data_IF_587138725201
#
_entry.id   IF_587138725201
#
_cell.length_a   1.000
_cell.length_b   1.000
_cell.length_c   1.000
_cell.angle_alpha   90.00
_cell.angle_beta   90.00
_cell.angle_gamma   90.00
#
_symmetry.space_group_name_H-M   'P 1'
#
loop_
_entity.id
_entity.type
_entity.pdbx_description
1 polymer ?
#
# COMPACT_ATOMS: atom_id res chain seq x y z
N UNK A 1 -97.95 4.96 19.69
CA UNK A 1 -97.77 3.63 19.04
C UNK A 1 -98.03 4.50 17.32
N UNK A 2 -99.10 4.66 17.16
CA UNK A 2 -99.37 5.19 15.74
C UNK A 2 -97.99 6.30 15.00
N UNK A 3 -97.49 6.91 16.19
CA UNK A 3 -96.71 8.24 15.84
C UNK A 3 -95.54 7.62 15.43
N UNK A 4 -94.55 6.54 16.03
CA UNK A 4 -94.16 5.53 15.77
C UNK A 4 -93.53 4.87 14.65
N UNK A 5 -94.80 4.55 14.06
CA UNK A 5 -94.98 3.92 12.94
C UNK A 5 -95.40 4.77 11.90
N UNK A 6 -95.61 6.23 11.66
CA UNK A 6 -95.65 6.83 10.99
C UNK A 6 -93.98 7.59 10.61
N UNK A 7 -93.30 7.90 11.61
CA UNK A 7 -92.12 7.97 11.88
C UNK A 7 -91.35 7.08 11.08
N UNK A 8 -91.09 5.65 11.31
CA UNK A 8 -91.03 4.90 10.62
C UNK A 8 -90.79 4.41 9.01
N UNK A 9 -92.61 4.84 8.64
CA UNK A 9 -92.99 5.01 7.59
C UNK A 9 -91.61 6.59 6.37
N UNK A 10 -91.96 7.83 7.21
CA UNK A 10 -91.56 8.72 6.72
C UNK A 10 -89.68 8.35 6.73
N UNK A 11 -89.28 7.81 7.52
CA UNK A 11 -87.81 7.99 7.60
C UNK A 11 -87.36 6.91 6.58
N UNK A 12 -88.31 5.84 6.62
CA UNK A 12 -87.50 4.85 5.18
C UNK A 12 -87.82 5.30 3.73
N UNK A 13 -89.24 6.20 3.41
CA UNK A 13 -89.32 7.27 2.26
C UNK A 13 -88.15 7.88 2.60
N UNK A 14 -87.99 8.57 3.18
CA UNK A 14 -86.88 9.32 2.77
C UNK A 14 -85.10 8.68 2.77
N UNK A 15 -85.15 7.82 2.81
CA UNK A 15 -84.07 7.02 2.44
C UNK A 15 -83.00 6.28 3.83
N UNK A 16 -83.31 6.87 4.77
CA UNK A 16 -83.02 6.92 6.16
C UNK A 16 -83.15 5.68 7.01
N UNK A 17 -82.62 5.02 6.68
CA UNK A 17 -83.00 3.23 6.63
C UNK A 17 -82.71 3.08 8.40
N UNK A 18 -81.50 4.13 8.87
CA UNK A 18 -81.00 3.93 10.12
C UNK A 18 -82.22 4.25 11.36
N UNK A 19 -82.89 5.22 10.85
CA UNK A 19 -84.09 6.19 11.86
C UNK A 19 -85.19 5.32 11.65
N UNK A 20 -85.12 5.01 10.35
CA UNK A 20 -86.68 3.59 10.14
C UNK A 20 -86.68 2.63 11.23
N UNK A 21 -85.69 1.91 11.11
CA UNK A 21 -85.26 0.89 11.44
C UNK A 21 -85.17 1.02 13.31
N UNK A 22 -84.96 1.75 13.94
CA UNK A 22 -84.55 2.69 15.06
C UNK A 22 -86.23 2.41 15.28
N UNK A 23 -87.30 3.39 14.79
CA UNK A 23 -88.22 3.53 15.13
C UNK A 23 -89.32 2.75 14.86
N UNK A 24 -89.57 1.31 14.02
CA UNK A 24 -89.82 0.56 13.81
C UNK A 24 -89.76 -0.39 14.42
N UNK A 25 -88.43 -0.63 15.07
CA UNK A 25 -88.23 -1.92 16.67
C UNK A 25 -88.97 -0.70 17.82
N UNK A 26 -88.81 -0.02 17.89
CA UNK A 26 -89.28 1.16 19.66
C UNK A 26 -90.80 0.60 18.80
N UNK A 27 -91.42 0.90 17.94
CA UNK A 27 -92.85 0.40 17.73
C UNK A 27 -93.63 -0.89 17.72
N UNK A 28 -92.95 -1.96 17.48
CA UNK A 28 -93.25 -3.37 18.01
C UNK A 28 -92.85 -3.57 19.43
N UNK A 29 -91.73 -2.94 19.68
CA UNK A 29 -91.57 -3.17 21.23
C UNK A 29 -92.60 -2.93 22.07
N UNK A 30 -93.04 -1.25 21.48
CA UNK A 30 -94.33 -0.58 22.18
C UNK A 30 -95.60 -1.68 22.02
N UNK A 31 -95.57 -2.07 21.18
CA UNK A 31 -97.08 -3.41 20.32
C UNK A 31 -97.08 -4.53 21.09
N UNK A 32 -96.10 -5.10 21.67
CA UNK A 32 -95.85 -6.19 21.92
C UNK A 32 -96.28 -6.13 23.80
N UNK A 33 -95.87 -4.31 24.52
CA UNK A 33 -95.76 -4.26 25.91
C UNK A 33 -97.41 -4.55 25.98
N UNK A 34 -98.02 -3.46 24.59
CA UNK A 34 -99.41 -3.24 25.06
C UNK A 34 -100.80 -4.17 24.38
N UNK A 35 -100.08 -5.42 24.54
CA UNK A 35 -101.30 -6.52 23.87
C UNK A 35 -101.92 -6.30 22.71
N UNK A 36 -101.66 -5.62 21.70
CA UNK A 36 -102.28 -5.54 21.09
C UNK A 36 -102.46 -6.31 19.76
N UNK A 37 -103.21 -7.38 19.69
CA UNK A 37 -102.98 -8.42 18.84
C UNK A 37 -103.12 -7.98 17.01
N UNK A 38 -104.10 -7.24 16.67
CA UNK A 38 -104.78 -7.18 15.08
C UNK A 38 -103.41 -6.28 14.82
N UNK A 39 -102.73 -5.47 15.00
CA UNK A 39 -101.52 -4.39 14.55
C UNK A 39 -100.49 -4.78 14.49
N UNK A 40 -99.83 -5.53 15.44
CA UNK A 40 -98.81 -6.51 15.57
C UNK A 40 -98.22 -7.31 13.81
N UNK A 41 -99.60 -7.90 13.23
CA UNK A 41 -98.67 -8.64 12.08
C UNK A 41 -99.01 -7.39 10.87
N UNK A 42 -99.83 -6.41 10.72
CA UNK A 42 -98.84 -5.11 9.64
C UNK A 42 -97.80 -4.64 10.23
N UNK A 43 -97.01 -4.49 11.39
CA UNK A 43 -96.07 -3.86 12.04
C UNK A 43 -94.83 -4.90 11.42
N UNK A 44 -95.30 -6.41 11.42
CA UNK A 44 -94.43 -7.44 11.19
C UNK A 44 -93.90 -7.52 9.96
N UNK A 45 -94.44 -7.33 8.99
CA UNK A 45 -94.17 -7.22 7.38
C UNK A 45 -93.38 -6.31 7.30
N UNK A 46 -93.68 -4.84 7.38
CA UNK A 46 -93.20 -3.60 7.75
C UNK A 46 -91.64 -3.28 8.46
N UNK A 47 -91.57 -3.79 9.63
CA UNK A 47 -90.31 -4.08 9.76
C UNK A 47 -89.44 -4.87 9.47
N UNK A 48 -90.34 -6.13 9.00
CA UNK A 48 -89.57 -6.81 8.50
C UNK A 48 -88.66 -6.48 6.70
N UNK A 49 -89.30 -5.63 6.20
CA UNK A 49 -88.81 -5.13 4.86
C UNK A 49 -87.83 -4.10 5.05
N UNK A 50 -87.71 -3.45 6.71
CA UNK A 50 -86.64 -2.39 6.90
C UNK A 50 -85.57 -2.97 7.33
N UNK A 51 -85.92 -4.08 8.06
CA UNK A 51 -85.05 -4.81 8.93
C UNK A 51 -84.31 -5.14 7.62
N UNK A 52 -84.67 -5.91 7.01
CA UNK A 52 -83.87 -6.40 5.86
C UNK A 52 -82.99 -5.07 4.90
N UNK A 53 -83.90 -4.39 4.64
CA UNK A 53 -82.56 -3.43 3.87
C UNK A 53 -81.93 -2.36 5.12
N UNK A 54 -81.99 -2.38 5.87
CA UNK A 54 -80.79 -1.84 6.68
C UNK A 54 -79.81 -3.08 6.72
N UNK A 55 -79.93 -4.33 7.05
CA UNK A 55 -78.99 -5.17 6.92
C UNK A 55 -78.42 -5.30 5.99
N UNK A 56 -79.41 -5.42 4.71
CA UNK A 56 -78.21 -5.12 3.62
C UNK A 56 -77.56 -3.93 3.46
N UNK A 57 -77.43 -2.46 3.78
CA UNK A 57 -77.02 -1.67 4.17
C UNK A 57 -75.45 -1.91 4.83
N UNK A 58 -75.63 -2.11 6.17
CA UNK A 58 -74.90 -2.43 7.17
C UNK A 58 -73.52 -3.54 6.43
N UNK A 59 -74.04 -4.57 5.49
CA UNK A 59 -73.49 -5.99 5.04
C UNK A 59 -72.54 -5.01 4.30
N UNK A 60 -73.04 -4.13 3.06
CA UNK A 60 -72.48 -3.49 1.93
C UNK A 60 -70.91 -2.77 3.27
N UNK A 61 -71.40 -1.66 3.76
CA UNK A 61 -70.91 -1.08 4.56
C UNK A 61 -69.63 -1.81 5.55
N UNK A 62 -70.26 -2.53 5.92
CA UNK A 62 -68.56 -4.00 6.13
C UNK A 62 -68.03 -4.62 5.41
N UNK A 63 -68.55 -4.82 3.96
CA UNK A 63 -67.91 -5.41 3.15
C UNK A 63 -66.96 -4.38 2.26
N UNK A 64 -67.37 -3.05 2.48
CA UNK A 64 -66.69 -1.86 1.67
C UNK A 64 -65.44 -1.43 2.66
N UNK A 65 -65.80 -1.72 4.10
CA UNK A 65 -64.56 -0.96 4.69
C UNK A 65 -63.46 -2.62 4.54
N UNK A 66 -63.84 -3.37 4.81
CA UNK A 66 -62.72 -4.91 4.63
C UNK A 66 -62.18 -4.47 3.28
N UNK A 67 -62.92 -4.61 2.09
CA UNK A 67 -62.07 -3.93 0.81
C UNK A 67 -60.72 -2.72 1.28
N UNK A 68 -60.99 -1.94 1.86
CA UNK A 68 -60.13 -0.61 2.04
C UNK A 68 -59.30 -1.42 3.01
N UNK A 69 -59.49 -2.18 4.13
CA UNK A 69 -58.48 -2.63 5.28
C UNK A 69 -57.40 -3.37 4.55
N UNK A 70 -58.00 -4.05 3.53
CA UNK A 70 -57.22 -4.94 2.65
C UNK A 70 -56.51 -4.06 1.80
N UNK A 71 -56.33 -3.29 1.08
CA UNK A 71 -55.88 -2.23 0.26
C UNK A 71 -55.04 -1.65 1.22
N UNK A 72 -54.62 -0.75 2.37
CA UNK A 72 -54.49 -0.17 2.92
C UNK A 72 -53.10 -1.43 3.42
N UNK A 73 -53.70 -2.34 3.88
CA UNK A 73 -52.49 -3.66 4.56
C UNK A 73 -51.76 -4.18 3.25
N UNK A 74 -52.19 -4.25 2.26
CA UNK A 74 -51.45 -4.72 0.81
C UNK A 74 -50.56 -3.27 0.48
N UNK A 75 -50.93 -2.30 0.48
CA UNK A 75 -50.05 -1.16 -0.09
C UNK A 75 -48.95 -0.90 1.09
N UNK A 76 -49.03 -1.49 2.20
CA UNK A 76 -48.12 -1.12 3.93
C UNK A 76 -47.05 -2.38 3.60
N UNK A 77 -47.28 -3.19 3.20
CA UNK A 77 -46.26 -4.35 2.94
C UNK A 77 -45.35 -4.19 1.68
N UNK A 78 -45.82 -3.61 0.21
CA UNK A 78 -45.61 -3.25 -0.48
C UNK A 78 -44.20 -2.08 0.13
N UNK A 79 -44.84 -0.80 0.97
CA UNK A 79 -43.86 -0.06 1.33
C UNK A 79 -42.51 -0.71 2.01
N UNK A 80 -42.86 -1.41 2.75
CA UNK A 80 -42.13 -2.06 3.79
C UNK A 80 -41.32 -3.21 3.27
N UNK A 81 -41.48 -3.86 1.83
CA UNK A 81 -40.55 -4.27 0.57
C UNK A 81 -39.58 -3.35 -0.03
N UNK A 82 -40.49 -2.18 -0.17
CA UNK A 82 -39.18 -1.09 -1.02
C UNK A 82 -38.53 -0.37 0.33
N UNK A 83 -38.89 -0.12 1.03
CA UNK A 83 -37.80 0.43 1.77
C UNK A 83 -36.69 -0.52 2.40
N UNK A 84 -37.32 -2.12 2.60
CA UNK A 84 -35.50 -2.72 2.61
C UNK A 84 -34.85 -3.03 1.90
N UNK A 85 -35.51 -2.62 -0.03
CA UNK A 85 -34.62 -2.66 -0.55
C UNK A 85 -33.79 -1.53 -1.14
N UNK A 86 -34.74 -0.64 -0.92
CA UNK A 86 -33.52 1.05 -0.76
C UNK A 86 -32.74 0.86 0.57
N UNK A 87 -32.82 0.41 1.67
CA UNK A 87 -32.28 0.54 2.73
C UNK A 87 -30.81 -0.67 1.90
N UNK A 88 -30.83 -1.93 1.61
CA UNK A 88 -29.92 -2.83 1.18
C UNK A 88 -29.26 -2.09 0.58
N UNK A 89 -29.48 -1.13 -0.74
CA UNK A 89 -28.94 -0.49 -1.80
C UNK A 89 -27.77 0.25 -1.48
N UNK A 90 -28.66 1.13 -0.10
CA UNK A 90 -28.04 2.54 0.21
C UNK A 90 -27.10 1.97 1.05
N UNK A 91 -26.86 0.91 1.71
CA UNK A 91 -25.80 -0.23 2.62
C UNK A 91 -24.90 -0.56 1.39
N UNK A 92 -25.00 -0.79 0.26
CA UNK A 92 -24.18 -1.21 -0.34
C UNK A 92 -23.15 -0.06 -1.38
N UNK A 93 -23.84 0.84 -1.27
CA UNK A 93 -23.29 2.28 -2.03
C UNK A 93 -22.46 2.56 -0.80
N UNK A 94 -22.77 2.65 0.01
CA UNK A 94 -21.75 3.32 1.56
C UNK A 94 -20.44 2.27 1.09
N UNK A 95 -20.36 1.02 1.33
CA UNK A 95 -19.39 -0.05 1.35
C UNK A 95 -19.07 -0.13 0.03
N UNK A 96 -19.34 0.06 -1.40
CA UNK A 96 -18.41 0.75 -2.37
C UNK A 96 -17.95 2.03 -2.32
N UNK A 97 -18.60 2.41 -1.89
CA UNK A 97 -17.44 3.71 -1.52
C UNK A 97 -16.40 4.36 -0.50
N UNK A 98 -16.43 3.39 0.85
CA UNK A 98 -15.62 3.04 1.04
C UNK A 98 -14.25 2.47 0.98
N UNK A 99 -14.49 1.09 -0.02
CA UNK A 99 -13.56 0.72 -0.66
C UNK A 99 -12.79 1.00 -1.82
N UNK A 100 -13.99 2.00 -2.26
CA UNK A 100 -13.21 2.88 -3.41
C UNK A 100 -12.39 3.99 -2.77
N UNK A 101 -12.86 4.23 -1.34
CA UNK A 101 -11.38 5.25 -0.98
C UNK A 101 -10.32 4.51 -0.26
N UNK A 102 -10.57 3.73 0.27
CA UNK A 102 -9.44 2.73 0.48
C UNK A 102 -8.45 2.51 -0.74
N UNK A 103 -8.95 2.34 -1.41
CA UNK A 103 -8.29 1.86 -2.79
C UNK A 103 -7.67 3.08 -3.51
N UNK A 104 -7.98 3.99 -3.50
CA UNK A 104 -7.13 5.62 -3.89
C UNK A 104 -6.17 5.41 -2.98
N UNK A 105 -6.38 6.00 -1.38
CA UNK A 105 -5.69 5.94 -0.79
C UNK A 105 -4.16 5.15 -0.71
N UNK A 106 -4.85 4.04 -1.04
CA UNK A 106 -3.73 2.87 -1.43
C UNK A 106 -2.63 2.92 -2.74
N UNK A 107 -3.26 3.39 -3.69
CA UNK A 107 -3.08 3.61 -5.09
C UNK A 107 -1.85 4.91 -4.85
N UNK A 108 -2.53 6.06 -4.57
CA UNK A 108 -1.61 7.15 -3.80
C UNK A 108 -0.47 7.17 -3.24
N UNK A 109 0.12 6.22 -1.86
CA UNK A 109 0.86 5.43 -1.09
C UNK A 109 1.61 5.20 -2.34
N UNK A 110 1.42 3.94 -3.22
CA UNK A 110 1.87 3.27 -3.69
C UNK A 110 3.00 4.35 -4.68
N UNK A 111 2.18 5.08 -5.33
CA UNK A 111 2.29 6.26 -6.46
C UNK A 111 3.86 7.03 -5.59
N UNK A 112 3.56 7.47 -4.67
CA UNK A 112 4.50 8.20 -3.79
C UNK A 112 5.69 6.96 -3.58
N UNK A 113 5.81 6.72 -2.74
CA UNK A 113 7.05 5.03 -2.24
C UNK A 113 7.17 4.61 -4.17
N UNK A 114 6.77 4.38 -5.29
CA UNK A 114 7.10 4.26 -6.76
C UNK A 114 8.19 5.52 -7.16
N UNK A 115 7.39 7.04 -6.90
CA UNK A 115 8.33 7.93 -7.22
C UNK A 115 9.57 8.33 -6.58
N UNK A 116 9.80 8.21 -4.91
CA UNK A 116 11.06 8.02 -4.54
C UNK A 116 11.82 6.65 -4.71
N UNK A 117 11.12 5.80 -5.40
CA UNK A 117 12.41 4.79 -5.95
C UNK A 117 12.51 5.04 -6.71
N UNK A 118 11.66 5.57 -7.84
CA UNK A 118 12.61 6.14 -9.19
C UNK A 118 13.69 6.99 -9.19
N UNK A 119 13.66 8.00 -8.22
CA UNK A 119 14.57 9.10 -7.85
C UNK A 119 15.75 8.75 -7.23
N UNK A 120 15.40 7.40 -6.33
CA UNK A 120 17.14 6.86 -5.48
C UNK A 120 17.34 6.15 -6.91
N UNK A 121 16.77 5.20 -7.55
CA UNK A 121 16.72 4.80 -8.67
C UNK A 121 18.16 5.85 -9.71
N UNK A 122 17.34 6.84 -10.16
CA UNK A 122 18.13 7.81 -11.01
C UNK A 122 19.24 8.06 -10.40
N UNK A 123 19.59 8.88 -9.10
CA UNK A 123 20.86 8.86 -8.20
C UNK A 123 21.62 8.30 -8.40
N UNK A 124 21.24 7.00 -8.19
CA UNK A 124 22.30 5.50 -8.39
C UNK A 124 22.53 5.81 -9.86
N UNK A 125 21.78 5.63 -10.88
CA UNK A 125 22.48 5.47 -12.03
C UNK A 125 23.06 6.61 -12.27
N UNK A 126 23.41 7.94 -11.74
CA UNK A 126 23.89 9.13 -12.75
C UNK A 126 25.34 8.97 -11.70
N UNK A 127 25.22 8.60 -10.59
CA UNK A 127 26.71 8.32 -9.72
C UNK A 127 27.61 7.29 -10.50
N UNK A 128 26.74 6.12 -10.88
CA UNK A 128 27.73 4.76 -11.82
C UNK A 128 28.18 5.28 -13.12
N UNK A 129 27.07 6.47 -14.12
CA UNK A 129 27.81 7.38 -15.14
C UNK A 129 28.90 7.96 -14.71
N UNK A 130 28.73 8.45 -13.71
CA UNK A 130 29.97 9.55 -13.27
C UNK A 130 31.42 8.89 -13.00
N UNK A 131 31.11 7.65 -12.38
CA UNK A 131 32.12 6.79 -12.31
C UNK A 131 32.96 5.84 -13.62
N UNK A 132 31.76 5.56 -14.42
CA UNK A 132 32.36 5.33 -16.06
C UNK A 132 32.71 6.28 -16.94
N UNK A 133 32.81 7.50 -16.76
CA UNK A 133 33.14 8.48 -17.05
C UNK A 133 34.55 8.51 -16.45
N UNK A 134 34.86 8.73 -15.09
CA UNK A 134 35.96 8.61 -14.66
C UNK A 134 37.25 7.44 -14.74
N UNK A 135 36.63 6.36 -14.65
CA UNK A 135 37.08 5.04 -15.20
C UNK A 135 37.73 5.40 -16.66
N UNK A 136 36.88 6.10 -17.58
CA UNK A 136 37.84 6.25 -18.84
C UNK A 136 38.91 7.16 -18.96
N UNK A 137 39.15 8.67 -18.29
CA UNK A 137 39.92 9.22 -18.13
C UNK A 137 40.96 8.77 -17.77
N UNK A 138 40.87 8.21 -16.90
CA UNK A 138 41.89 7.20 -15.99
C UNK A 138 42.86 6.25 -16.84
N UNK A 139 41.83 5.78 -17.82
CA UNK A 139 42.33 4.76 -18.63
C UNK A 139 43.33 5.85 -19.95
N UNK A 140 42.67 6.83 -20.36
CA UNK A 140 42.65 8.08 -21.30
C UNK A 140 44.35 8.10 -21.27
N UNK A 141 44.48 8.45 -19.63
CA UNK A 141 45.27 9.01 -18.79
C UNK A 141 46.79 8.10 -18.80
N UNK A 142 46.62 6.97 -18.65
CA UNK A 142 47.66 6.04 -18.51
C UNK A 142 47.85 5.72 -20.01
N UNK A 143 47.20 5.54 -20.98
CA UNK A 143 47.44 5.23 -22.52
C UNK A 143 48.69 6.56 -22.80
N UNK A 144 48.39 7.84 -21.97
CA UNK A 144 48.85 9.02 -22.62
C UNK A 144 50.50 9.16 -22.00
N UNK A 145 50.54 8.49 -21.00
CA UNK A 145 51.59 8.39 -19.85
C UNK A 145 52.43 6.89 -20.59
N UNK A 146 51.87 6.24 -20.60
CA UNK A 146 52.88 5.08 -21.77
C UNK A 146 53.66 5.10 -23.13
N UNK A 147 52.99 6.47 -24.02
CA UNK A 147 52.86 6.56 -25.00
C UNK A 147 54.49 7.70 -24.75
N UNK A 148 53.58 8.64 -23.96
CA UNK A 148 55.20 9.63 -23.32
C UNK A 148 56.75 9.09 -22.82
N UNK A 149 56.01 7.59 -22.07
CA UNK A 149 57.52 7.01 -21.88
C UNK A 149 57.89 6.38 -22.87
N UNK A 150 57.06 5.80 -24.41
CA UNK A 150 57.72 4.96 -25.65
C UNK A 150 58.49 6.17 -26.02
N UNK A 151 57.86 7.54 -26.16
CA UNK A 151 58.28 8.61 -26.75
C UNK A 151 59.80 8.70 -26.09
N UNK A 152 59.98 8.96 -25.05
CA UNK A 152 60.98 8.98 -24.35
C UNK A 152 62.03 8.36 -24.71
N UNK A 153 61.54 7.19 -24.21
CA UNK A 153 62.82 5.94 -24.96
C UNK A 153 63.55 6.11 -26.03
N UNK A 154 62.48 6.04 -27.66
CA UNK A 154 62.89 5.92 -28.70
C UNK A 154 63.79 7.59 -28.84
N UNK A 155 63.30 8.60 -27.70
CA UNK A 155 64.26 9.68 -28.15
C UNK A 155 65.86 9.36 -27.86
N UNK A 156 65.78 8.76 -26.96
CA UNK A 156 67.15 8.24 -26.20
C UNK A 156 67.84 7.25 -27.16
N UNK A 157 67.33 6.09 -27.89
CA UNK A 157 67.50 5.46 -28.77
C UNK A 157 68.41 6.32 -29.51
N UNK A 158 67.36 7.09 -30.35
CA UNK A 158 67.44 8.02 -31.90
C UNK A 158 69.16 8.88 -31.27
N UNK A 159 69.09 9.43 -30.04
CA UNK A 159 70.17 10.41 -30.00
C UNK A 159 71.31 9.43 -29.39
N UNK A 160 71.64 7.90 -29.76
CA UNK A 160 72.29 6.94 -29.62
C UNK A 160 72.60 7.23 -27.42
N UNK A 161 71.72 7.09 -26.98
CA UNK A 161 72.04 7.58 -25.54
C UNK A 161 72.00 6.42 -24.50
N UNK A 162 72.87 5.54 -24.98
CA UNK A 162 72.68 4.49 -24.52
C UNK A 162 72.39 3.91 -23.14
N UNK A 163 73.28 4.37 -22.64
CA UNK A 163 73.64 4.60 -20.94
C UNK A 163 72.43 5.10 -20.12
N UNK A 164 71.67 6.13 -20.51
CA UNK A 164 70.79 6.69 -19.61
C UNK A 164 69.13 5.76 -19.95
N UNK A 165 69.41 5.08 -21.45
CA UNK A 165 68.19 4.20 -22.13
C UNK A 165 68.10 3.11 -21.34
N UNK A 166 69.09 2.31 -20.70
CA UNK A 166 69.62 0.99 -20.62
C UNK A 166 69.26 1.45 -18.69
N UNK A 167 69.53 2.92 -17.77
CA UNK A 167 69.36 3.28 -16.59
C UNK A 167 68.11 3.16 -16.55
N UNK A 168 66.96 3.52 -17.45
CA UNK A 168 65.62 4.17 -17.34
C UNK A 168 64.93 2.72 -17.76
N UNK A 169 65.25 2.15 -18.38
CA UNK A 169 64.54 0.77 -18.95
C UNK A 169 64.51 -0.45 -17.55
N UNK A 170 65.75 0.25 -16.78
CA UNK A 170 66.33 -0.94 -15.52
C UNK A 170 65.45 -0.15 -14.32
N UNK A 171 65.48 1.09 -14.17
CA UNK A 171 64.63 1.95 -13.00
C UNK A 171 63.03 1.28 -12.83
N UNK A 172 63.00 0.93 -11.48
CA UNK A 172 61.37 0.60 -11.17
C UNK A 172 60.76 1.91 -10.86
N UNK A 173 61.25 3.40 -10.49
CA UNK A 173 60.85 3.74 -9.77
C UNK A 173 59.94 5.21 -11.32
N UNK A 174 59.55 4.61 -11.82
CA UNK A 174 58.62 5.43 -12.69
C UNK A 174 57.18 3.93 -12.25
N UNK A 175 57.42 3.32 -12.27
CA UNK A 175 56.56 1.95 -11.77
C UNK A 175 56.52 2.04 -10.54
N UNK A 176 56.70 2.24 -9.63
CA UNK A 176 56.43 2.23 -8.28
C UNK A 176 55.64 4.05 -8.10
N UNK A 177 55.43 5.05 -8.76
CA UNK A 177 54.96 6.15 -8.84
C UNK A 177 54.05 6.33 -9.29
N UNK A 178 53.47 5.53 -10.32
CA UNK A 178 52.14 5.33 -10.89
C UNK A 178 51.06 3.99 -10.44
N UNK A 179 52.09 3.09 -9.71
CA UNK A 179 51.60 2.84 -8.77
C UNK A 179 50.73 3.30 -7.66
N UNK A 180 51.37 3.80 -6.93
CA UNK A 180 51.06 5.02 -6.11
C UNK A 180 50.24 5.68 -6.12
N UNK A 181 49.78 6.44 -7.22
CA UNK A 181 49.32 7.02 -8.03
C UNK A 181 47.49 6.46 -7.87
N UNK A 182 47.80 4.90 -8.66
CA UNK A 182 46.63 4.50 -9.29
C UNK A 182 46.01 4.28 -7.56
N UNK A 183 47.11 4.01 -6.63
CA UNK A 183 45.96 3.45 -5.18
C UNK A 183 45.67 4.63 -4.25
N UNK A 184 45.98 6.18 -4.71
CA UNK A 184 45.66 7.40 -4.05
C UNK A 184 44.09 7.40 -5.26
N UNK A 185 44.50 7.21 -6.31
CA UNK A 185 43.05 7.23 -7.10
C UNK A 185 42.43 6.62 -6.91
N UNK A 186 42.48 4.88 -6.39
CA UNK A 186 41.68 4.39 -6.32
C UNK A 186 40.65 4.29 -4.44
N UNK A 187 41.59 4.17 -4.16
CA UNK A 187 41.67 5.03 -2.34
C UNK A 187 40.29 5.81 -2.37
N UNK A 188 40.67 7.33 -3.18
CA UNK A 188 40.06 8.07 -2.96
C UNK A 188 38.19 7.93 -3.74
N UNK A 189 38.33 7.15 -5.21
CA UNK A 189 37.17 6.71 -5.80
C UNK A 189 36.20 5.91 -4.29
N UNK A 190 37.09 4.83 -4.03
CA UNK A 190 36.60 3.97 -3.43
C UNK A 190 35.66 4.91 -1.80
N UNK A 191 36.51 5.46 -1.40
CA UNK A 191 36.03 6.26 -0.15
C UNK A 191 34.70 7.48 -0.32
N UNK A 192 34.83 7.80 -1.51
CA UNK A 192 33.34 8.29 -2.09
C UNK A 192 31.97 7.27 -2.34
N UNK A 193 32.77 6.70 -2.48
CA UNK A 193 31.45 5.52 -2.78
C UNK A 193 31.02 4.72 -1.12
N UNK A 194 32.07 4.32 -0.31
CA UNK A 194 31.62 4.35 0.47
C UNK A 194 32.58 5.14 2.08
N UNK A 195 31.45 6.49 2.42
CA UNK A 195 32.28 6.81 3.26
C UNK A 195 32.84 6.75 4.92
N UNK A 196 31.78 5.73 5.19
CA UNK A 196 31.50 5.13 6.36
C UNK A 196 32.61 4.09 6.53
N UNK A 197 33.14 3.75 5.49
CA UNK A 197 34.00 1.63 5.36
C UNK A 197 34.94 1.63 6.49
N UNK A 198 36.19 2.71 6.65
CA UNK A 198 36.98 2.56 7.47
C UNK A 198 36.47 2.40 8.93
N UNK A 199 35.25 3.35 9.03
CA UNK A 199 34.87 2.94 10.66
C UNK A 199 33.98 1.51 10.79
N UNK A 200 32.80 1.26 9.79
CA UNK A 200 32.46 0.35 9.57
C UNK A 200 33.26 -0.93 9.53
N UNK A 201 33.83 -1.11 8.96
CA UNK A 201 35.15 -2.48 9.10
C UNK A 201 35.87 -2.35 10.21
N UNK A 202 36.12 -1.15 11.17
CA UNK A 202 36.91 -1.63 11.91
C UNK A 202 35.72 -1.91 13.79
N UNK A 203 34.56 -1.64 13.37
CA UNK A 203 33.61 -1.76 14.03
C UNK A 203 33.58 -3.39 14.29
N UNK A 204 33.87 -4.14 13.06
CA UNK A 204 33.77 -5.57 13.16
C UNK A 204 35.00 -5.94 13.81
N UNK A 205 36.04 -5.41 14.15
CA UNK A 205 37.61 -5.86 14.49
C UNK A 205 37.28 -5.52 16.01
N UNK A 206 38.35 -6.64 17.01
CA UNK A 206 38.27 -6.60 18.59
C UNK A 206 39.03 -5.17 18.36
N UNK A 207 38.29 -4.39 19.41
CA UNK A 207 39.26 -3.39 20.24
C UNK A 207 40.67 -2.44 19.87
N UNK A 208 41.36 -3.75 20.62
CA UNK A 208 42.92 -3.37 20.22
C UNK A 208 43.51 -3.80 19.10
N UNK A 209 42.48 -4.15 17.53
CA UNK A 209 42.90 -4.65 16.91
C UNK A 209 42.33 -3.84 15.63
N UNK A 210 41.73 -2.40 15.82
CA UNK A 210 41.53 -2.09 14.67
C UNK A 210 42.75 -1.36 14.70
N UNK A 211 42.41 -0.89 12.47
CA UNK A 211 43.57 -0.30 12.01
C UNK A 211 43.76 1.16 11.94
N UNK A 212 44.59 1.70 12.93
CA UNK A 212 44.97 2.62 12.40
C UNK A 212 45.61 3.22 11.25
N UNK A 213 44.83 4.34 10.53
CA UNK A 213 45.60 4.39 8.98
C UNK A 213 47.32 5.55 9.60
N UNK A 214 47.96 5.90 8.76
CA UNK A 214 49.22 6.72 8.76
C UNK A 214 48.56 8.15 8.33
N UNK A 215 48.94 9.20 9.12
CA UNK A 215 48.99 10.95 8.42
C UNK A 215 49.14 10.96 6.71
N UNK A 216 47.78 11.11 6.12
CA UNK A 216 47.97 11.06 4.91
C UNK A 216 47.61 10.04 3.79
N UNK A 217 47.40 8.61 4.43
CA UNK A 217 47.19 7.98 4.00
C UNK A 217 45.50 7.82 4.11
N UNK A 218 44.89 7.15 2.79
CA UNK A 218 43.15 6.83 2.80
C UNK A 218 43.04 5.93 3.18
N UNK A 219 43.78 4.74 2.53
CA UNK A 219 43.68 3.20 2.98
C UNK A 219 44.87 2.58 3.00
N UNK A 220 45.30 1.50 3.95
CA UNK A 220 46.63 0.59 4.06
C UNK A 220 46.04 -0.10 2.77
N UNK A 221 47.13 -1.15 2.38
CA UNK A 221 47.08 -2.66 2.22
C UNK A 221 46.28 -3.60 2.66
N UNK A 222 46.00 -3.58 3.21
CA UNK A 222 45.19 -4.45 4.02
C UNK A 222 43.42 -3.82 4.03
N UNK A 223 43.38 -3.08 4.40
CA UNK A 223 41.89 -1.72 4.21
C UNK A 223 41.67 -2.17 2.07
N UNK A 224 42.63 -2.29 1.55
CA UNK A 224 42.53 -2.21 0.04
C UNK A 224 41.86 -3.78 -0.61
N UNK A 225 42.83 -4.63 -0.04
CA UNK A 225 41.67 -5.97 -0.25
C UNK A 225 40.74 -6.12 0.24
N UNK A 226 39.93 -5.43 1.75
CA UNK A 226 38.46 -5.05 1.82
C UNK A 226 37.76 -4.74 0.78
N UNK A 227 38.39 -3.55 0.36
CA UNK A 227 37.63 -2.62 -0.60
C UNK A 227 37.23 -3.42 -1.57
N UNK A 228 38.16 -4.04 -2.01
CA UNK A 228 38.35 -4.88 -3.50
C UNK A 228 37.04 -6.01 -3.22
N UNK A 229 37.15 -6.53 -1.92
CA UNK A 229 35.80 -7.48 -1.43
C UNK A 229 34.55 -7.04 -1.13
N UNK A 230 34.36 -5.67 -1.11
CA UNK A 230 33.12 -4.73 -0.46
C UNK A 230 32.79 -4.90 -2.11
N UNK A 231 33.69 -4.36 -3.29
CA UNK A 231 33.32 -4.35 -4.36
C UNK A 231 32.70 -5.16 -5.35
N UNK A 232 32.61 -6.87 -4.57
CA UNK A 232 32.63 -7.80 -5.28
C UNK A 232 33.72 -8.86 -6.07
N UNK A 233 34.67 -8.57 -5.94
CA UNK A 233 36.01 -8.95 -6.42
C UNK A 233 36.39 -9.59 -5.11
N UNK A 234 35.91 -11.16 -5.47
CA UNK A 234 36.56 -11.85 -4.02
C UNK A 234 37.46 -12.61 -4.94
N UNK A 235 37.69 -13.00 -5.71
CA UNK A 235 39.32 -13.47 -6.78
C UNK A 235 40.58 -13.03 -5.83
N UNK A 236 41.21 -13.99 -5.15
CA UNK A 236 42.66 -13.44 -4.52
C UNK A 236 43.55 -13.53 -5.50
N UNK A 237 43.23 -13.85 -6.68
CA UNK A 237 44.55 -13.40 -7.49
C UNK A 237 44.98 -12.18 -8.72
N UNK A 238 43.01 -11.84 -8.70
CA UNK A 238 42.73 -10.76 -9.22
C UNK A 238 43.11 -9.57 -8.27
N UNK A 239 42.92 -10.23 -6.85
CA UNK A 239 43.45 -8.62 -5.98
C UNK A 239 44.70 -8.93 -5.98
N UNK A 240 45.62 -10.14 -5.77
CA UNK A 240 47.16 -10.12 -6.14
C UNK A 240 47.38 -9.44 -6.82
N UNK A 241 46.97 -9.25 -8.07
CA UNK A 241 47.63 -9.01 -9.62
C UNK A 241 47.61 -7.15 -9.17
N UNK A 242 46.11 -6.84 -8.88
CA UNK A 242 45.99 -5.28 -8.65
C UNK A 242 46.90 -4.95 -7.40
N UNK A 243 46.92 -5.55 -6.59
CA UNK A 243 48.08 -4.66 -5.77
C UNK A 243 49.17 -5.00 -5.52
N UNK A 244 50.06 -5.55 -6.83
CA UNK A 244 51.37 -5.97 -7.06
C UNK A 244 51.83 -6.68 -5.93
N UNK A 245 50.99 -7.96 -5.60
CA UNK A 245 51.79 -8.45 -4.62
C UNK A 245 51.68 -10.13 -4.69
N UNK A 246 52.19 -11.15 -3.90
CA UNK A 246 52.24 -12.65 -4.10
C UNK A 246 50.60 -13.31 -3.79
N UNK A 247 50.10 -14.07 -4.05
CA UNK A 247 49.05 -14.55 -3.40
C UNK A 247 48.61 -14.96 -2.29
N UNK A 248 50.16 -15.53 -1.60
CA UNK A 248 50.66 -15.87 -0.29
C UNK A 248 50.38 -14.69 0.52
N UNK A 249 50.35 -13.51 -0.14
CA UNK A 249 50.31 -11.89 0.39
C UNK A 249 48.88 -11.97 1.10
N UNK A 250 48.45 -11.88 -0.18
CA UNK A 250 46.87 -11.50 0.30
C UNK A 250 46.07 -12.75 1.21
N UNK A 251 45.94 -14.31 0.84
CA UNK A 251 45.55 -15.37 1.86
C UNK A 251 46.36 -14.98 3.22
N UNK A 252 47.44 -14.80 3.12
CA UNK A 252 47.90 -14.26 4.77
C UNK A 252 47.06 -13.09 5.19
N UNK A 253 47.06 -11.59 4.63
CA UNK A 253 46.09 -10.69 5.44
C UNK A 253 44.72 -11.23 5.63
N UNK A 254 43.94 -11.77 4.31
CA UNK A 254 42.43 -12.28 4.71
C UNK A 254 42.46 -13.28 6.39
N UNK A 255 43.80 -14.00 6.29
CA UNK A 255 43.66 -15.22 7.54
C UNK A 255 43.70 -14.09 8.79
N UNK A 256 44.75 -13.24 8.59
CA UNK A 256 45.19 -12.30 9.73
C UNK A 256 43.85 -11.23 10.15
N UNK A 257 43.22 -10.91 9.37
CA UNK A 257 41.99 -10.04 9.48
C UNK A 257 40.76 -10.78 10.53
N UNK A 258 40.55 -12.04 9.41
CA UNK A 258 39.62 -12.72 10.08
C UNK A 258 39.64 -13.40 11.77
N UNK A 259 41.13 -13.64 11.95
CA UNK A 259 41.55 -14.03 13.23
C UNK A 259 41.10 -12.62 14.38
N UNK A 260 41.11 -11.38 13.76
CA UNK A 260 41.19 -10.04 14.58
C UNK A 260 39.64 -9.96 14.15
N UNK A 261 38.71 -10.27 14.18
CA UNK A 261 37.26 -10.40 13.74
C UNK A 261 36.55 -10.55 15.22
N UNK A 262 35.67 -9.48 15.80
CA UNK A 262 35.10 -9.65 17.10
C UNK A 262 33.97 -10.76 17.25
N UNK A 263 33.48 -11.29 16.20
CA UNK A 263 32.22 -11.92 15.54
C UNK A 263 33.00 -13.17 14.79
N UNK A 264 32.29 -14.20 14.62
CA UNK A 264 32.13 -15.43 13.64
C UNK A 264 33.64 -15.22 12.97
N UNK A 265 34.71 -15.70 12.91
CA UNK A 265 35.61 -15.81 11.65
C UNK A 265 34.82 -15.91 10.18
N UNK A 266 33.88 -17.11 9.93
CA UNK A 266 33.40 -17.51 8.98
C UNK A 266 32.72 -16.40 8.21
N UNK A 267 31.56 -15.15 8.79
CA UNK A 267 30.93 -14.55 8.44
C UNK A 267 31.65 -13.14 8.70
N UNK A 268 32.90 -12.76 8.97
CA UNK A 268 33.86 -11.84 8.97
C UNK A 268 33.28 -10.98 7.22
N UNK A 269 33.75 -12.20 6.16
CA UNK A 269 33.86 -11.29 4.77
C UNK A 269 32.72 -11.06 4.32
N UNK A 270 31.68 -11.92 4.70
CA UNK A 270 30.03 -11.66 4.57
C UNK A 270 30.07 -10.12 5.28
N UNK A 271 30.25 -10.03 5.99
CA UNK A 271 29.83 -8.62 6.61
C UNK A 271 30.61 -7.59 6.21
N UNK A 272 31.97 -7.42 5.76
CA UNK A 272 32.76 -6.54 5.28
C UNK A 272 31.63 -6.52 4.05
N UNK A 273 31.36 -7.45 3.04
CA UNK A 273 30.87 -7.15 1.58
C UNK A 273 29.09 -6.59 2.24
N UNK A 274 28.67 -6.72 3.53
CA UNK A 274 27.66 -5.42 3.72
C UNK A 274 27.83 -4.34 3.78
N UNK A 275 28.82 -3.78 3.92
CA UNK A 275 28.91 -2.53 4.79
C UNK A 275 28.32 -1.41 3.80
N UNK A 276 27.58 -0.51 4.35
CA UNK A 276 26.98 0.85 3.29
C UNK A 276 25.74 -0.02 2.93
N UNK A 277 25.41 -1.69 3.12
CA UNK A 277 24.27 -1.64 2.34
C UNK A 277 23.38 -1.36 3.26
N UNK A 278 23.15 -1.11 4.31
CA UNK A 278 22.56 -1.14 5.71
C UNK A 278 21.27 -0.47 5.01
N UNK A 279 19.88 -0.97 5.58
CA UNK A 279 18.78 0.11 5.02
C UNK A 279 18.86 0.96 5.91
N UNK A 280 18.74 2.09 5.92
CA UNK A 280 18.08 3.48 6.50
C UNK A 280 17.30 2.70 7.54
N UNK A 281 17.92 2.70 8.90
CA UNK A 281 17.02 2.10 10.19
C UNK A 281 15.98 3.43 10.03
N UNK A 282 14.44 3.42 9.85
CA UNK A 282 13.75 4.07 10.26
C UNK A 282 13.66 4.55 11.40
N UNK A 283 13.53 5.84 12.66
CA UNK A 283 13.70 6.44 13.38
C UNK A 283 12.30 5.65 14.36
N UNK A 284 12.22 4.69 15.32
CA UNK A 284 11.30 4.47 16.37
C UNK A 284 10.09 5.29 16.73
#
# INVERSE_FOLDING_TARGET
>A
NASLQALARMSYAAGDLSDAFKYAQAAIDDALFSNVQFRTAQMAEFYSIINASYQAKEARSKSTLQHYMLLISLLSVVLALLFAYLYKQLRKLSRTKEELSQANLRLTQLNDELNDKNAQLSDSNDLKEQYIARFFDLCSLYIDKMDSYRKTLNRLAQNRQFDELFKRLKSTSMMENELDELYKNFDAIFLNLYPTFVADFNSLLIPEERIALRPGDLLNKELRIYALLRMGITDSAKIASFLRCSLSTVYNYRTKMRNKAALSREKFEKMVSEIGNTPVKEPQ
#
